data_IF_446182397128
#
_entry.id   IF_446182397128
#
_cell.length_a   1.000
_cell.length_b   1.000
_cell.length_c   1.000
_cell.angle_alpha   90.00
_cell.angle_beta   90.00
_cell.angle_gamma   90.00
#
_symmetry.space_group_name_H-M   'P 1'
#
loop_
_entity.id
_entity.type
_entity.pdbx_description
1 polymer ?
#
# COMPACT_ATOMS: atom_id res chain seq x y z
N UNK A 1 7.34 14.91 -7.57
CA UNK A 1 5.30 14.95 -7.69
C UNK A 1 5.24 15.53 -6.01
N UNK A 2 4.26 16.62 -6.48
CA UNK A 2 3.67 17.34 -5.45
C UNK A 2 3.24 15.96 -4.39
N UNK A 3 3.25 16.36 -2.88
CA UNK A 3 2.52 15.06 -1.79
C UNK A 3 0.87 16.01 -2.04
N UNK A 4 0.00 15.39 -2.87
CA UNK A 4 -1.41 15.53 -1.94
C UNK A 4 -1.42 16.27 -0.95
N UNK A 5 -2.59 17.02 -0.79
CA UNK A 5 -2.48 17.63 0.61
C UNK A 5 -3.09 16.62 1.60
N UNK A 6 -4.05 15.44 1.37
CA UNK A 6 -4.10 14.20 2.17
C UNK A 6 -3.30 12.80 2.32
N UNK A 7 -1.94 13.41 1.96
CA UNK A 7 -1.68 11.74 1.86
C UNK A 7 -0.18 12.41 3.06
N UNK A 8 -0.52 11.27 4.33
CA UNK A 8 0.38 11.22 5.51
C UNK A 8 1.44 10.56 5.28
N UNK A 9 2.59 10.96 5.99
CA UNK A 9 3.54 10.04 5.62
C UNK A 9 3.69 9.01 6.74
N UNK A 10 3.61 7.71 6.31
CA UNK A 10 4.15 7.20 7.77
C UNK A 10 5.48 6.26 7.02
N UNK A 11 6.09 5.68 8.36
CA UNK A 11 7.34 4.73 8.78
C UNK A 11 6.69 3.42 8.88
N UNK A 12 7.22 2.51 7.90
CA UNK A 12 7.19 1.26 8.18
C UNK A 12 8.61 0.23 7.86
N UNK A 13 8.48 -0.58 8.93
CA UNK A 13 10.03 -1.73 8.76
C UNK A 13 9.83 -2.36 8.02
N UNK A 14 10.52 -3.29 7.42
CA UNK A 14 10.23 -4.22 6.44
C UNK A 14 11.58 -5.23 6.83
N UNK A 15 11.42 -6.69 6.75
CA UNK A 15 12.46 -7.75 6.38
C UNK A 15 13.37 -7.29 5.00
N UNK A 16 14.61 -7.61 5.26
CA UNK A 16 15.07 -7.49 4.26
C UNK A 16 14.92 -8.22 3.04
N UNK A 17 14.45 -9.40 3.02
CA UNK A 17 13.58 -10.47 1.73
C UNK A 17 12.51 -9.44 1.32
N UNK A 18 11.34 -9.20 2.33
CA UNK A 18 10.52 -8.10 2.08
C UNK A 18 10.48 -7.16 0.35
N UNK A 19 11.47 -6.44 1.57
CA UNK A 19 11.99 -5.32 1.20
C UNK A 19 12.61 -5.38 -0.53
N UNK A 20 13.59 -6.54 -0.69
CA UNK A 20 14.13 -7.04 -1.90
C UNK A 20 12.69 -7.60 -2.77
N UNK A 21 12.07 -7.94 -2.38
CA UNK A 21 11.08 -8.57 -3.38
C UNK A 21 10.18 -7.16 -4.16
N UNK A 22 9.31 -6.29 -2.98
CA UNK A 22 8.88 -5.05 -3.20
C UNK A 22 10.04 -4.10 -4.26
N UNK A 23 10.95 -3.83 -3.98
CA UNK A 23 11.72 -3.43 -4.81
C UNK A 23 12.09 -3.48 -6.00
N UNK A 24 11.63 -5.02 -6.10
CA UNK A 24 12.35 -5.86 -7.67
C UNK A 24 10.94 -5.31 -8.47
N UNK A 25 9.93 -5.48 -7.20
CA UNK A 25 8.59 -5.65 -8.62
C UNK A 25 8.29 -4.35 -8.87
N UNK A 26 8.66 -3.22 -7.90
CA UNK A 26 8.20 -1.95 -7.87
C UNK A 26 9.10 -1.17 -9.56
N UNK A 27 10.25 -1.39 -9.63
CA UNK A 27 11.45 -1.15 -10.72
C UNK A 27 10.85 -1.74 -11.81
N UNK A 28 10.06 -3.26 -11.65
CA UNK A 28 9.89 -4.08 -13.01
C UNK A 28 8.46 -3.36 -13.02
N UNK A 29 7.59 -2.83 -12.70
CA UNK A 29 5.89 -2.18 -12.84
C UNK A 29 6.77 -0.47 -13.17
N UNK A 30 7.50 0.02 -13.19
CA UNK A 30 7.80 1.41 -13.04
C UNK A 30 7.50 2.34 -11.96
N UNK A 31 7.33 1.32 -11.11
CA UNK A 31 6.36 2.34 -9.82
C UNK A 31 7.49 2.62 -8.70
N UNK A 32 7.16 3.90 -7.88
CA UNK A 32 7.82 4.03 -6.59
C UNK A 32 7.59 2.52 -5.60
N UNK A 33 8.03 2.52 -4.67
CA UNK A 33 7.68 1.01 -3.59
C UNK A 33 6.08 1.97 -3.21
N UNK A 34 5.94 3.00 -2.81
CA UNK A 34 4.94 3.18 -2.08
C UNK A 34 3.97 3.19 -3.11
N UNK A 35 4.35 3.51 -4.50
CA UNK A 35 2.90 3.51 -5.54
C UNK A 35 2.31 1.41 -5.49
N UNK A 36 3.15 1.23 -5.15
CA UNK A 36 3.57 -0.59 -5.24
C UNK A 36 2.52 -0.88 -3.83
N UNK A 37 2.53 -0.24 -2.98
CA UNK A 37 1.84 -0.39 -1.31
C UNK A 37 0.84 0.03 -1.94
N UNK A 38 0.65 0.99 -2.28
CA UNK A 38 -0.72 1.69 -2.70
C UNK A 38 -1.80 0.51 -3.45
N UNK A 39 -0.95 0.16 -4.63
CA UNK A 39 -2.19 -0.44 -5.73
C UNK A 39 -1.91 -2.09 -4.45
N UNK A 40 -1.18 -2.39 -3.70
CA UNK A 40 -1.39 -3.44 -3.20
C UNK A 40 -2.81 -3.28 -1.86
N UNK A 41 -2.77 -2.38 -1.03
CA UNK A 41 -3.78 -1.90 -0.70
C UNK A 41 -5.00 -2.16 -1.18
N UNK A 42 -5.09 -1.32 -2.53
CA UNK A 42 -6.16 -1.10 -2.81
C UNK A 42 -7.16 -2.66 -3.21
N UNK A 43 -5.96 -3.45 -3.65
CA UNK A 43 -6.74 -4.90 -4.61
C UNK A 43 -6.42 -6.01 -3.43
N UNK A 44 -5.90 -5.85 -1.93
CA UNK A 44 -6.41 -7.03 -1.39
C UNK A 44 -6.66 -6.35 -0.10
N UNK A 45 -6.67 -5.02 0.59
CA UNK A 45 -6.80 -5.30 1.86
C UNK A 45 -8.46 -4.44 1.94
N UNK A 46 -8.78 -3.05 0.78
CA UNK A 46 -9.90 -2.24 0.51
C UNK A 46 -11.15 -2.97 0.53
N UNK A 47 -11.63 -4.33 0.27
CA UNK A 47 -12.17 -5.27 -0.12
C UNK A 47 -12.87 -5.36 1.17
N UNK A 48 -11.92 -6.36 2.39
CA UNK A 48 -12.16 -6.63 3.59
C UNK A 48 -12.22 -5.82 4.75
N UNK A 49 -11.68 -4.08 4.20
CA UNK A 49 -11.87 -2.96 4.99
C UNK A 49 -13.11 -2.23 4.66
N UNK A 50 -13.97 -2.68 3.44
CA UNK A 50 -15.19 -2.48 3.71
C UNK A 50 -16.71 -3.09 3.73
N UNK A 51 -15.83 -4.25 4.09
CA UNK A 51 -16.84 -5.60 4.36
C UNK A 51 -17.03 -5.16 6.15
N UNK A 52 -16.01 -5.01 6.69
CA UNK A 52 -15.56 -4.92 8.44
C UNK A 52 -16.62 -3.53 8.54
N UNK A 53 -16.24 -2.81 7.54
CA UNK A 53 -17.13 -1.23 8.08
C UNK A 53 -18.54 -1.82 7.65
N UNK A 54 -19.24 -2.53 7.04
CA UNK A 54 -20.35 -2.45 6.92
C UNK A 54 -20.55 -3.49 8.08
N UNK A 55 -20.23 -4.03 8.82
CA UNK A 55 -20.67 -4.93 10.27
C UNK A 55 -20.49 -4.15 11.28
N UNK A 56 -19.64 -2.95 11.34
CA UNK A 56 -19.93 -2.80 12.64
C UNK A 56 -21.08 -1.17 12.64
N UNK A 57 -21.93 -1.04 11.72
CA UNK A 57 -23.03 -0.73 11.60
C UNK A 57 -23.83 -1.38 11.56
N UNK A 58 -24.37 -2.23 12.32
CA UNK A 58 -25.66 -3.21 12.83
C UNK A 58 -25.46 -3.38 14.66
#
# INVERSE_FOLDING_TARGET
MAISENKKRVQVTFDLDDLEIIQTISKKNRHTVSDTIAILIEKYLKPEYEELQKKDVK
#
